data_IF_539937377994
#
_entry.id   IF_539937377994
#
_cell.length_a   1.000
_cell.length_b   1.000
_cell.length_c   1.000
_cell.angle_alpha   90.00
_cell.angle_beta   90.00
_cell.angle_gamma   90.00
#
_symmetry.space_group_name_H-M   'P 1'
#
loop_
_entity.id
_entity.type
_entity.pdbx_description
1 polymer ?
#
# COMPACT_ATOMS: atom_id res chain seq x y z
N UNK A 1 -0.86 -14.76 -6.17
CA UNK A 1 -0.67 -13.34 -6.05
C UNK A 1 -0.12 -13.32 -4.71
N UNK A 2 0.61 -12.29 -4.93
CA UNK A 2 1.54 -12.11 -3.57
C UNK A 2 0.99 -10.78 -3.23
N UNK A 3 1.42 -10.89 -1.65
CA UNK A 3 0.25 -9.86 -1.02
C UNK A 3 2.24 -9.59 0.37
N UNK A 4 2.06 -8.12 0.54
CA UNK A 4 2.50 -7.42 1.42
C UNK A 4 2.06 -6.34 2.02
N UNK A 5 2.61 -6.26 3.21
CA UNK A 5 2.02 -4.71 3.95
C UNK A 5 3.42 -3.84 3.85
N UNK A 6 3.08 -2.75 3.73
CA UNK A 6 3.73 -1.61 3.74
C UNK A 6 3.05 -0.29 4.66
N UNK A 7 3.30 0.01 6.12
CA UNK A 7 2.88 0.79 7.11
C UNK A 7 4.16 1.73 7.62
N UNK A 8 3.57 3.50 7.12
CA UNK A 8 4.13 4.37 8.37
C UNK A 8 3.58 4.07 9.49
N UNK A 9 4.87 3.57 10.57
CA UNK A 9 4.27 3.58 11.79
C UNK A 9 5.89 4.09 12.69
N UNK A 10 5.15 4.15 14.20
CA UNK A 10 6.47 4.35 15.12
C UNK A 10 6.62 3.43 15.74
N UNK A 11 5.49 2.54 15.63
CA UNK A 11 5.16 1.21 16.85
C UNK A 11 6.22 -0.16 15.99
N UNK A 12 6.54 -0.82 16.96
CA UNK A 12 7.54 -1.89 16.23
C UNK A 12 6.79 -3.05 15.75
N UNK A 13 7.70 -3.90 15.19
CA UNK A 13 7.03 -4.67 14.64
C UNK A 13 6.38 -5.67 15.02
N UNK A 14 6.52 -6.08 16.24
CA UNK A 14 5.95 -7.18 17.14
C UNK A 14 4.76 -6.72 17.28
N UNK A 15 4.49 -5.26 17.54
CA UNK A 15 3.17 -4.59 17.85
C UNK A 15 2.43 -5.09 16.62
N UNK A 16 2.44 -4.77 15.63
CA UNK A 16 1.82 -5.07 14.04
C UNK A 16 1.59 -6.50 14.22
N UNK A 17 2.44 -7.57 14.27
CA UNK A 17 2.41 -8.43 13.81
C UNK A 17 1.99 -9.24 14.93
N UNK A 18 1.88 -9.10 15.75
CA UNK A 18 0.36 -9.58 17.39
C UNK A 18 -0.76 -9.19 16.72
N UNK A 19 -1.14 -8.39 16.24
CA UNK A 19 -2.42 -7.52 15.95
C UNK A 19 -2.80 -8.37 14.88
N UNK A 20 -2.03 -8.66 13.81
CA UNK A 20 -2.42 -8.98 12.58
C UNK A 20 -2.61 -10.52 12.47
N UNK A 21 -2.03 -11.56 13.88
CA UNK A 21 -1.75 -13.05 14.57
C UNK A 21 -3.14 -12.91 14.77
N UNK A 22 -3.53 -11.90 15.97
CA UNK A 22 -5.10 -11.77 16.18
C UNK A 22 -5.96 -11.79 15.98
N UNK A 23 -5.48 -11.22 14.35
CA UNK A 23 -7.15 -11.04 13.44
C UNK A 23 -6.95 -12.26 12.57
N UNK A 24 -6.01 -13.63 13.12
CA UNK A 24 -5.90 -14.50 12.16
C UNK A 24 -5.66 -14.21 10.22
N UNK A 25 -4.83 -13.00 10.18
CA UNK A 25 -4.45 -12.55 8.37
C UNK A 25 -2.49 -12.54 8.49
N UNK A 26 -2.13 -13.00 9.32
CA UNK A 26 -0.48 -12.84 9.27
C UNK A 26 0.05 -13.93 8.71
N UNK A 27 -0.63 -14.61 8.45
CA UNK A 27 -0.25 -16.01 7.96
C UNK A 27 -0.55 -15.62 6.29
N UNK A 28 -1.17 -14.80 5.49
CA UNK A 28 -1.40 -14.29 4.57
C UNK A 28 -0.87 -13.65 3.39
N UNK A 29 0.34 -12.42 4.19
CA UNK A 29 1.37 -11.75 3.81
C UNK A 29 2.74 -12.37 3.18
N UNK A 30 3.08 -12.36 2.39
CA UNK A 30 4.54 -13.08 1.46
C UNK A 30 5.72 -11.98 2.16
N UNK A 31 5.03 -10.37 2.86
CA UNK A 31 6.71 -9.50 2.72
C UNK A 31 5.90 -8.57 3.88
N UNK A 32 6.45 -8.19 4.80
CA UNK A 32 5.85 -6.98 6.04
C UNK A 32 7.22 -6.21 6.54
N UNK A 33 6.52 -4.81 5.96
CA UNK A 33 7.86 -3.26 6.21
C UNK A 33 6.64 -2.68 6.87
N UNK A 34 7.72 -2.65 8.47
CA UNK A 34 6.82 -0.91 8.54
C UNK A 34 8.59 -0.31 8.74
N UNK A 35 7.40 1.35 8.78
CA UNK A 35 8.71 2.21 8.41
C UNK A 35 9.47 2.84 9.75
N UNK A 36 9.07 1.71 10.98
CA UNK A 36 9.92 1.75 12.24
C UNK A 36 10.84 1.35 12.10
N UNK A 37 11.66 0.55 11.00
CA UNK A 37 12.82 0.05 11.08
C UNK A 37 13.41 0.37 9.47
N UNK A 38 12.99 1.41 9.10
CA UNK A 38 13.90 1.71 7.49
C UNK A 38 14.42 3.47 8.18
N UNK A 39 14.97 4.07 7.75
CA UNK A 39 15.41 5.62 7.51
C UNK A 39 14.38 6.34 6.83
N UNK A 40 13.68 6.26 6.07
CA UNK A 40 12.88 6.68 5.57
C UNK A 40 11.29 6.14 5.51
N UNK A 41 10.16 6.77 5.24
CA UNK A 41 8.76 6.39 5.32
C UNK A 41 8.23 6.50 3.58
N UNK A 42 6.79 6.33 3.52
CA UNK A 42 5.88 6.94 2.48
C UNK A 42 6.23 7.95 2.55
N UNK A 43 6.15 8.74 1.00
CA UNK A 43 6.03 8.72 -0.16
C UNK A 43 7.55 7.71 -0.92
N UNK A 44 8.32 7.86 0.31
CA UNK A 44 9.41 7.86 -0.47
C UNK A 44 10.39 7.07 -0.93
N UNK A 45 10.82 7.03 -2.23
CA UNK A 45 10.71 5.61 -3.13
C UNK A 45 11.37 4.03 -2.57
N UNK A 46 12.49 4.33 -1.63
CA UNK A 46 12.94 3.16 -1.01
C UNK A 46 12.09 2.08 -0.52
N UNK A 47 11.08 2.83 -0.21
CA UNK A 47 10.07 1.75 1.21
C UNK A 47 9.41 0.96 -0.05
N UNK A 48 8.93 1.34 -0.92
CA UNK A 48 7.98 0.73 -2.36
C UNK A 48 9.16 0.38 -2.95
N UNK A 49 10.41 0.22 -3.41
CA UNK A 49 11.24 -0.71 -3.87
C UNK A 49 11.70 -1.68 -2.84
N UNK A 50 11.96 -1.75 -1.73
CA UNK A 50 11.94 -2.59 -0.96
C UNK A 50 11.17 -3.94 -0.87
N UNK A 51 9.95 -3.12 -0.53
CA UNK A 51 8.92 -4.33 -1.08
C UNK A 51 8.92 -5.18 -2.18
N UNK A 52 8.85 -4.68 -3.21
CA UNK A 52 8.99 -5.24 -4.32
C UNK A 52 10.66 -5.70 -4.79
N UNK A 53 10.89 -5.20 -4.53
CA UNK A 53 12.35 -6.22 -4.20
C UNK A 53 12.04 -7.95 -3.70
N UNK A 54 12.02 -7.67 -1.98
CA UNK A 54 11.41 -9.00 -1.54
C UNK A 54 10.17 -9.64 -2.53
N UNK A 55 9.41 -9.20 -2.92
CA UNK A 55 8.57 -9.93 -3.56
C UNK A 55 9.03 -10.56 -4.52
N UNK A 56 9.72 -10.43 -5.12
CA UNK A 56 10.29 -10.33 -6.43
C UNK A 56 9.42 -9.47 -7.48
N UNK A 57 8.89 -8.57 -7.50
CA UNK A 57 7.85 -8.12 -8.27
C UNK A 57 7.97 -7.03 -9.24
N UNK A 58 8.10 -6.82 -10.56
CA UNK A 58 8.26 -5.58 -10.91
C UNK A 58 7.51 -4.39 -10.91
N UNK A 59 7.79 -3.13 -10.60
CA UNK A 59 6.20 -1.89 -10.55
C UNK A 59 5.45 -1.96 -11.32
N UNK A 60 5.48 -2.01 -12.37
CA UNK A 60 4.40 -2.42 -14.03
C UNK A 60 3.22 -3.83 -13.34
N UNK A 61 3.51 -4.63 -12.28
CA UNK A 61 2.93 -5.46 -11.84
C UNK A 61 2.16 -5.79 -10.53
N UNK A 62 2.28 -4.34 -9.56
CA UNK A 62 1.86 -4.66 -8.75
C UNK A 62 0.98 -3.75 -8.54
N UNK A 63 0.13 -3.79 -7.17
CA UNK A 63 -0.69 -1.91 -7.05
C UNK A 63 -0.65 -1.92 -5.49
N UNK A 64 -0.55 -0.73 -5.30
CA UNK A 64 -0.20 -0.33 -3.80
C UNK A 64 -2.31 0.29 -3.52
N UNK A 65 -2.63 -0.44 -1.92
CA UNK A 65 -3.79 -0.03 -1.93
C UNK A 65 -3.95 0.84 -0.80
N UNK A 66 -4.00 2.03 -0.46
CA UNK A 66 -3.98 2.82 0.38
C UNK A 66 -5.43 4.22 -0.17
N UNK A 67 -5.29 4.80 1.57
CA UNK A 67 -6.19 6.06 2.15
C UNK A 67 -5.57 7.30 1.72
N UNK A 68 -4.44 7.28 1.55
CA UNK A 68 -3.49 9.03 1.44
C UNK A 68 -2.83 8.93 0.21
N UNK A 69 -3.60 10.00 -0.55
CA UNK A 69 -3.29 10.63 -2.00
C UNK A 69 -1.87 10.75 -2.02
N UNK A 70 -1.14 11.54 -0.96
CA UNK A 70 0.16 11.79 -1.18
C UNK A 70 1.46 10.40 -1.10
N UNK A 71 0.98 10.15 -0.16
CA UNK A 71 1.57 8.78 0.59
C UNK A 71 1.78 7.72 -0.09
N UNK A 72 0.47 7.02 -0.13
CA UNK A 72 0.05 5.73 -0.60
C UNK A 72 -0.10 6.05 -2.45
N UNK A 73 -0.60 6.90 -3.29
CA UNK A 73 -1.05 6.59 -4.24
C UNK A 73 0.04 7.50 -4.83
N UNK A 74 0.22 8.78 -4.68
CA UNK A 74 1.66 9.56 -5.23
C UNK A 74 3.00 8.84 -5.03
N UNK A 75 3.22 8.13 -3.84
CA UNK A 75 4.41 7.08 -3.53
C UNK A 75 4.63 5.86 -4.82
N UNK A 76 3.54 5.10 -4.68
CA UNK A 76 3.57 3.82 -5.24
C UNK A 76 3.52 4.46 -6.89
N UNK A 77 2.97 5.45 -7.35
CA UNK A 77 3.18 5.92 -8.77
C UNK A 77 4.22 6.09 -9.01
N UNK A 78 4.68 6.97 -8.49
CA UNK A 78 6.50 7.59 -8.52
C UNK A 78 6.96 6.39 -8.83
N UNK A 79 7.01 5.52 -8.64
CA UNK A 79 8.01 4.06 -9.05
C UNK A 79 7.65 3.07 -10.00
N UNK A 80 6.05 3.13 -10.46
CA UNK A 80 5.36 2.45 -11.34
C UNK A 80 4.39 1.54 -11.53
N UNK A 81 4.33 1.73 -10.00
CA UNK A 81 2.81 0.81 -9.41
C UNK A 81 1.63 1.53 -9.59
N UNK A 82 0.88 0.83 -9.44
CA UNK A 82 -0.77 1.20 -9.57
C UNK A 82 -0.97 1.34 -8.56
N UNK A 83 -1.89 2.49 -7.96
CA UNK A 83 -2.62 3.70 -6.79
C UNK A 83 -4.02 3.08 -6.85
N UNK A 84 -4.21 2.07 -6.00
CA UNK A 84 -5.92 1.90 -5.18
C UNK A 84 -6.37 3.02 -4.53
N UNK A 85 -7.00 3.85 -4.82
CA UNK A 85 -7.06 4.97 -3.11
C UNK A 85 -8.35 4.18 -2.65
N UNK A 86 -8.36 4.50 -1.65
CA UNK A 86 -9.75 4.12 -0.50
C UNK A 86 -10.42 5.39 0.31
N UNK A 87 -10.81 6.11 -0.18
CA UNK A 87 -11.17 7.58 0.88
C UNK A 87 -12.19 6.91 2.08
N UNK A 88 -11.84 7.85 2.81
CA UNK A 88 -12.32 8.02 4.13
C UNK A 88 -12.64 8.81 4.59
N UNK A 89 -14.05 9.70 5.59
CA UNK A 89 -13.79 10.92 6.34
C UNK A 89 -12.84 11.41 6.78
N UNK A 90 -11.65 10.60 8.16
CA UNK A 90 -10.86 10.85 8.86
C UNK A 90 -9.65 11.33 8.30
N UNK A 91 -9.76 11.46 6.60
CA UNK A 91 -8.22 11.56 5.82
C UNK A 91 -8.06 12.71 5.95
N UNK A 92 -6.46 13.36 6.45
CA UNK A 92 -6.10 14.45 6.68
C UNK A 92 -6.04 15.24 5.39
N UNK A 93 -6.66 16.78 4.95
CA UNK A 93 -6.47 17.40 4.02
C UNK A 93 -5.60 17.37 3.07
N UNK A 94 -4.60 17.55 3.60
CA UNK A 94 -3.23 17.26 2.91
C UNK A 94 -2.97 16.23 2.19
N UNK A 95 -3.52 14.76 2.26
CA UNK A 95 -4.30 13.50 1.82
C UNK A 95 -4.57 13.30 1.22
N UNK A 96 -5.90 14.03 1.23
CA UNK A 96 -7.44 13.70 0.34
C UNK A 96 -7.96 14.94 -0.43
N UNK A 97 -6.88 15.85 -0.32
CA UNK A 97 -7.43 16.77 -1.55
C UNK A 97 -6.93 16.80 -3.08
N UNK A 98 -7.28 17.51 -3.52
CA UNK A 98 -6.86 17.14 -5.52
C UNK A 98 -5.63 17.76 -5.17
N UNK A 99 -4.03 16.86 -4.96
CA UNK A 99 -3.04 17.18 -5.00
C UNK A 99 -2.46 17.32 -6.52
N UNK A 100 -2.84 16.74 -7.52
CA UNK A 100 -2.90 16.31 -9.06
C UNK A 100 -2.63 14.89 -9.54
N UNK A 101 -2.60 14.62 -8.16
CA UNK A 101 -3.05 13.03 -8.00
C UNK A 101 -3.86 12.74 -8.70
N UNK A 102 -3.90 11.69 -9.45
CA UNK A 102 -5.59 10.92 -9.90
C UNK A 102 -5.00 9.28 -9.24
N UNK A 103 -5.68 8.67 -9.18
CA UNK A 103 -5.46 6.95 -8.40
C UNK A 103 -6.00 6.20 -9.83
N UNK A 104 -5.18 5.53 -9.92
CA UNK A 104 -5.40 3.78 -11.08
C UNK A 104 -7.15 3.46 -10.96
N UNK A 105 -7.14 3.58 -9.86
CA UNK A 105 -8.70 2.99 -9.70
C UNK A 105 -9.07 3.15 -8.30
N UNK A 106 -10.40 3.74 -7.68
CA UNK A 106 -10.97 4.24 -6.17
C UNK A 106 -12.13 3.10 -6.16
N UNK A 107 -11.79 2.71 -4.41
CA UNK A 107 -13.13 1.93 -4.31
C UNK A 107 -13.68 2.06 -2.77
N UNK A 108 -14.73 1.86 -1.91
CA UNK A 108 -15.40 2.47 -1.18
C UNK A 108 -14.65 1.01 -0.30
N UNK A 109 -14.82 0.23 -0.25
CA UNK A 109 -14.51 -0.85 0.54
C UNK A 109 -13.53 -2.04 0.34
N UNK A 110 -12.46 -2.51 1.38
CA UNK A 110 -11.56 -3.35 1.52
C UNK A 110 -11.43 -4.62 0.32
N UNK A 111 -12.93 -4.97 0.51
CA UNK A 111 -13.36 -6.13 -0.41
C UNK A 111 -13.52 -5.81 -1.99
N UNK A 112 -13.72 -4.56 -2.47
CA UNK A 112 -13.49 -4.89 -3.94
C UNK A 112 -12.26 -4.68 -5.11
N UNK A 113 -11.04 -4.38 -3.76
CA UNK A 113 -9.84 -4.34 -4.65
C UNK A 113 -9.38 -5.66 -5.46
N UNK A 114 -9.71 -6.84 -5.15
CA UNK A 114 -9.82 -8.17 -5.93
C UNK A 114 -10.31 -8.16 -7.12
N UNK A 115 -11.66 -7.42 -7.16
CA UNK A 115 -12.02 -6.43 -8.86
C UNK A 115 -11.15 -6.12 -9.55
N UNK A 116 -10.78 -5.09 -8.80
CA UNK A 116 -10.02 -4.02 -9.57
C UNK A 116 -8.56 -5.00 -10.26
N UNK A 117 -7.86 -5.77 -9.70
CA UNK A 117 -6.68 -6.19 -9.87
C UNK A 117 -6.92 -7.18 -10.78
N UNK A 118 -8.34 -8.02 -10.69
CA UNK A 118 -8.57 -9.30 -11.63
C UNK A 118 -8.64 -8.53 -12.83
N UNK A 119 -9.39 -7.24 -13.13
CA UNK A 119 -9.64 -6.87 -14.41
C UNK A 119 -8.49 -6.30 -14.82
N UNK A 120 -7.53 -5.83 -14.12
CA UNK A 120 -6.20 -5.40 -14.66
C UNK A 120 -5.36 -6.79 -15.39
N UNK A 121 -5.54 -7.88 -14.63
CA UNK A 121 -4.82 -8.86 -14.96
C UNK A 121 -5.43 -9.79 -16.10
N UNK A 122 -6.26 -8.86 -16.65
CA UNK A 122 -7.43 -10.13 -17.52
C UNK A 122 -7.05 -8.99 -19.06
N UNK A 123 -6.52 -7.96 -18.74
CA UNK A 123 -6.01 -7.08 -19.51
C UNK A 123 -4.57 -7.33 -21.06
#
# INVERSE_FOLDING_TARGET
IKTAVLSNTMWPRRHHEAVLERDGVLHLFDYLLFTSETPAGKPHKSVFADVLYNLDIEPKNAAFVGDRLFDDIHGAQSIGMKGIWIPHSNIPASQSSDLGITPDATVQKLGEVMNVVLDWSNQ
#
